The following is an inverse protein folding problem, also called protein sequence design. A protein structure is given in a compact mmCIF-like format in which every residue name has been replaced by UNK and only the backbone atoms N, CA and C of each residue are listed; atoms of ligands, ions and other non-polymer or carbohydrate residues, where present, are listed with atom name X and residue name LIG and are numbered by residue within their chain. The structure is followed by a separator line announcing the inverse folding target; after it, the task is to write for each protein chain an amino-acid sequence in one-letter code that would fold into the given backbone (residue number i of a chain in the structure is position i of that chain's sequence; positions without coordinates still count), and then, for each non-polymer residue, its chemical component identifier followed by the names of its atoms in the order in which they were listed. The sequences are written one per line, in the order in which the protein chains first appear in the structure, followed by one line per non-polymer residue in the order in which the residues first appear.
data_IF_790502260397
#
_entry.id   IF_790502260397
#
_cell.length_a   1.000
_cell.length_b   1.000
_cell.length_c   1.000
_cell.angle_alpha   90.00
_cell.angle_beta   90.00
_cell.angle_gamma   90.00
#
_symmetry.space_group_name_H-M   'P 1'
#
loop_
_entity.id
_entity.type
_entity.pdbx_description
1 polymer ?
#
# COMPACT_ATOMS: atom_id res chain seq x y z
N UNK A 1 5.46 9.62 28.77
CA UNK A 1 4.50 8.92 28.22
C UNK A 1 3.74 10.25 27.09
N UNK A 2 4.45 9.61 25.85
CA UNK A 2 4.15 10.61 24.58
C UNK A 2 3.06 10.25 24.18
N UNK A 3 1.68 10.38 24.86
CA UNK A 3 0.18 9.82 23.97
C UNK A 3 -0.12 10.57 23.01
N UNK A 4 0.07 9.99 21.47
CA UNK A 4 -0.53 10.55 20.69
C UNK A 4 -1.95 11.18 20.66
N UNK A 5 -1.89 12.50 20.21
CA UNK A 5 -3.06 13.35 19.97
C UNK A 5 -4.05 12.67 19.38
N UNK A 6 -5.04 12.82 19.50
CA UNK A 6 -6.29 12.45 18.39
C UNK A 6 -6.65 13.72 17.62
N UNK A 7 -7.78 13.60 17.17
CA UNK A 7 -7.61 14.72 15.42
C UNK A 7 -8.69 15.84 16.75
N UNK A 8 -9.47 15.09 17.56
CA UNK A 8 -10.77 15.67 17.91
C UNK A 8 -9.93 16.86 19.39
N UNK A 9 -8.54 16.11 19.42
CA UNK A 9 -8.12 16.78 21.14
C UNK A 9 -7.15 18.15 20.27
N UNK A 10 -6.55 17.61 19.29
CA UNK A 10 -5.72 18.92 18.61
C UNK A 10 -6.68 19.91 17.79
N UNK A 11 -8.26 19.58 17.42
CA UNK A 11 -8.90 20.84 17.09
C UNK A 11 -9.62 21.73 18.16
N UNK A 12 -9.74 20.95 19.67
CA UNK A 12 -10.63 21.44 20.68
C UNK A 12 -9.18 22.32 21.71
N UNK A 13 -7.65 21.82 21.16
CA UNK A 13 -7.02 22.78 22.14
C UNK A 13 -7.09 24.24 22.01
N UNK A 14 -7.16 25.11 23.09
CA UNK A 14 -6.87 26.58 23.16
C UNK A 14 -5.96 27.16 22.67
N UNK A 15 -4.51 26.78 22.66
CA UNK A 15 -3.33 27.34 21.79
C UNK A 15 -3.30 27.20 20.55
N UNK A 16 -3.98 25.82 19.95
CA UNK A 16 -3.62 25.67 18.46
C UNK A 16 -5.53 26.64 18.25
N UNK A 17 -6.54 26.61 18.51
CA UNK A 17 -7.76 27.74 18.03
C UNK A 17 -6.90 28.92 17.83
N UNK A 18 -6.61 29.45 19.33
CA UNK A 18 -5.45 30.73 19.18
C UNK A 18 -5.06 31.33 18.17
N UNK A 19 -4.11 30.04 17.83
CA UNK A 19 -2.70 30.56 16.66
C UNK A 19 -3.45 30.14 15.61
N UNK A 20 -4.66 29.27 15.27
CA UNK A 20 -5.61 29.72 14.01
C UNK A 20 -6.57 30.90 13.29
N UNK A 21 -6.34 31.40 14.84
CA UNK A 21 -7.43 32.77 14.84
C UNK A 21 -6.48 33.74 14.72
N UNK A 22 -5.75 33.77 15.20
CA UNK A 22 -4.84 34.66 14.56
C UNK A 22 -3.99 34.99 13.35
N UNK A 23 -3.52 33.39 12.55
CA UNK A 23 -3.29 33.09 11.16
C UNK A 23 -4.83 33.46 10.55
N UNK A 24 -5.71 33.95 10.79
CA UNK A 24 -7.23 34.03 10.13
C UNK A 24 -7.70 32.48 9.05
N UNK A 25 -7.28 31.94 10.09
CA UNK A 25 -7.09 30.38 8.94
C UNK A 25 -8.61 29.65 10.05
N UNK A 26 -9.17 29.16 9.34
CA UNK A 26 -10.90 28.48 9.97
C UNK A 26 -10.56 27.36 10.10
N UNK A 27 -11.25 26.92 11.24
CA UNK A 27 -10.95 25.46 11.97
C UNK A 27 -11.71 24.62 11.28
N UNK A 28 -12.62 24.51 10.28
CA UNK A 28 -12.69 23.73 8.97
C UNK A 28 -11.37 23.15 8.18
N UNK A 29 -11.12 24.44 7.66
CA UNK A 29 -9.57 24.52 6.48
C UNK A 29 -8.67 23.61 7.59
N UNK A 30 -8.48 23.83 8.05
CA UNK A 30 -7.41 22.96 9.38
C UNK A 30 -7.57 21.77 9.61
N UNK A 31 -8.97 21.34 9.45
CA UNK A 31 -9.41 20.18 9.70
C UNK A 31 -9.34 19.21 8.48
N UNK A 32 -9.73 19.58 7.41
CA UNK A 32 -10.05 18.78 6.45
C UNK A 32 -8.20 18.87 5.78
N UNK A 33 -7.35 19.84 6.14
CA UNK A 33 -5.87 19.71 6.07
C UNK A 33 -5.56 18.69 7.02
N UNK A 34 -5.65 18.42 8.25
CA UNK A 34 -5.30 17.25 9.14
C UNK A 34 -5.66 15.58 8.56
N UNK A 35 -7.32 15.66 8.36
CA UNK A 35 -7.66 14.52 7.37
C UNK A 35 -6.87 14.22 6.00
N UNK A 36 -6.91 15.10 4.63
CA UNK A 36 -5.74 14.90 3.80
C UNK A 36 -4.63 14.52 3.99
N UNK A 37 -3.77 15.08 5.34
CA UNK A 37 -2.48 14.53 5.52
C UNK A 37 -2.39 13.03 6.43
N UNK A 38 -3.51 12.65 6.54
CA UNK A 38 -3.55 11.15 7.92
C UNK A 38 -3.97 10.25 6.34
N UNK A 39 -5.09 10.90 5.69
CA UNK A 39 -4.94 9.80 4.65
C UNK A 39 -3.61 9.36 3.69
N UNK A 40 -2.81 10.85 3.49
CA UNK A 40 -1.67 10.71 2.56
C UNK A 40 -0.47 9.49 3.32
N UNK A 41 -0.60 10.54 4.85
CA UNK A 41 0.05 8.91 5.61
C UNK A 41 0.09 7.46 5.80
N UNK A 42 -1.32 7.48 5.68
CA UNK A 42 -2.24 6.07 5.48
C UNK A 42 -0.96 5.16 4.45
N UNK A 43 -1.61 6.12 3.06
CA UNK A 43 -0.97 5.53 1.96
C UNK A 43 0.69 5.48 1.81
N UNK A 44 1.35 5.91 2.34
CA UNK A 44 2.66 6.11 2.23
C UNK A 44 2.99 4.26 2.52
N UNK A 45 2.52 4.42 4.01
CA UNK A 45 2.78 3.17 5.13
C UNK A 45 1.77 2.43 4.45
N UNK A 46 0.83 1.86 3.64
CA UNK A 46 0.38 0.46 2.75
C UNK A 46 1.48 0.67 1.45
N UNK A 47 1.70 1.26 0.74
CA UNK A 47 3.17 1.25 -0.51
C UNK A 47 4.50 0.54 0.17
N UNK A 48 4.76 1.63 1.59
CA UNK A 48 6.33 1.14 2.13
C UNK A 48 6.05 -0.34 2.82
N UNK A 49 5.07 -0.97 2.91
CA UNK A 49 4.49 -2.64 3.18
C UNK A 49 4.74 -3.25 2.03
N UNK A 50 3.89 -2.94 1.39
CA UNK A 50 4.12 -3.75 -0.22
C UNK A 50 5.14 -4.18 -0.83
N UNK A 51 6.02 -2.81 -0.41
CA UNK A 51 7.48 -3.06 -1.24
C UNK A 51 8.22 -4.04 -0.31
N UNK A 52 8.31 -3.80 1.18
CA UNK A 52 9.31 -4.77 2.08
C UNK A 52 8.77 -6.00 1.62
N UNK A 53 7.18 -6.09 1.60
CA UNK A 53 6.80 -7.93 1.41
C UNK A 53 7.28 -8.06 -0.15
N UNK A 54 8.33 -7.20 -1.09
CA UNK A 54 8.09 -7.63 -2.22
C UNK A 54 9.62 -8.29 -2.49
N UNK A 55 10.84 -7.34 -0.76
CA UNK A 55 12.19 -7.65 -1.39
C UNK A 55 12.25 -9.75 -0.41
N UNK A 56 11.28 -10.66 0.11
CA UNK A 56 11.03 -11.47 0.10
C UNK A 56 10.97 -12.49 -0.94
N UNK A 57 11.07 -12.34 -2.12
CA UNK A 57 11.42 -12.94 -2.99
C UNK A 57 12.43 -14.03 -3.01
N UNK A 58 13.07 -15.06 -2.20
CA UNK A 58 13.63 -16.15 -2.77
C UNK A 58 13.63 -16.28 -3.62
N UNK A 59 14.67 -16.82 -4.65
CA UNK A 59 14.61 -17.38 -5.77
C UNK A 59 14.64 -18.39 -5.40
N UNK A 60 13.04 -19.33 -6.01
CA UNK A 60 13.22 -20.61 -5.97
C UNK A 60 14.02 -20.84 -7.09
N UNK A 61 14.80 -21.96 -6.46
CA UNK A 61 16.12 -22.78 -7.04
C UNK A 61 15.40 -24.22 -7.51
N UNK A 62 14.84 -24.13 -8.96
CA UNK A 62 14.23 -24.99 -9.63
C UNK A 62 15.84 -25.79 -10.00
N UNK A 63 15.65 -26.94 -9.31
CA UNK A 63 17.10 -27.99 -9.30
C UNK A 63 16.39 -28.90 -10.48
N UNK A 64 16.10 -28.98 -11.68
CA UNK A 64 16.19 -30.46 -12.46
C UNK A 64 16.09 -31.65 -12.05
N UNK A 65 15.46 -31.97 -11.07
CA UNK A 65 15.60 -33.46 -11.06
C UNK A 65 14.88 -34.66 -11.61
N UNK A 66 15.52 -35.11 -12.43
CA UNK A 66 15.35 -36.32 -13.25
C UNK A 66 14.12 -36.98 -13.90
N UNK A 67 14.48 -37.64 -15.04
CA UNK A 67 14.21 -38.20 -16.22
C UNK A 67 13.30 -38.66 -16.35
N UNK A 68 12.67 -38.61 -17.83
CA UNK A 68 11.73 -39.50 -18.77
C UNK A 68 10.86 -40.50 -18.08
N UNK A 69 9.70 -40.97 -18.44
CA UNK A 69 8.75 -41.63 -17.97
C UNK A 69 7.26 -41.53 -18.48
N UNK A 70 7.19 -42.06 -19.25
CA UNK A 70 5.81 -41.97 -19.85
C UNK A 70 4.72 -42.44 -18.84
N UNK A 71 3.33 -42.08 -18.58
CA UNK A 71 2.15 -42.66 -18.66
C UNK A 71 0.56 -41.78 -18.19
N UNK A 72 0.17 -40.81 -18.70
CA UNK A 72 -1.67 -40.96 -18.85
C UNK A 72 -1.68 -40.12 -17.80
N UNK A 73 -2.37 -38.96 -18.10
CA UNK A 73 -4.07 -38.71 -17.65
C UNK A 73 -4.20 -37.53 -17.71
N UNK A 74 -4.74 -36.82 -18.74
CA UNK A 74 -5.60 -35.26 -18.48
C UNK A 74 -6.44 -35.43 -17.52
N UNK A 75 -6.93 -33.71 -17.15
CA UNK A 75 -7.43 -32.98 -18.04
C UNK A 75 -6.59 -31.87 -17.15
N UNK A 76 -7.40 -30.31 -18.14
CA UNK A 76 -7.57 -29.23 -18.32
C UNK A 76 -7.17 -28.16 -17.42
N UNK A 77 -6.42 -27.53 -17.47
CA UNK A 77 -5.75 -25.90 -17.35
C UNK A 77 -5.86 -24.93 -18.55
N UNK A 78 -7.17 -24.41 -18.97
CA UNK A 78 -7.49 -23.57 -19.78
C UNK A 78 -6.78 -22.12 -18.92
N UNK A 79 -5.82 -21.41 -18.72
CA UNK A 79 -5.51 -19.84 -18.63
C UNK A 79 -4.35 -19.94 -19.35
N UNK A 80 -4.75 -19.17 -20.83
CA UNK A 80 -4.23 -18.19 -21.28
C UNK A 80 -3.15 -17.04 -20.63
N UNK A 81 -2.23 -17.29 -21.80
CA UNK A 81 -1.56 -15.97 -21.91
C UNK A 81 -0.99 -16.12 -23.28
N UNK A 82 -1.25 -14.76 -24.42
CA UNK A 82 -1.04 -14.36 -25.70
C UNK A 82 0.39 -13.85 -25.30
N UNK A 83 0.80 -14.52 -25.90
CA UNK A 83 2.41 -13.57 -26.98
C UNK A 83 2.49 -14.29 -28.08
N UNK A 84 2.69 -13.70 -29.33
CA UNK A 84 2.38 -14.65 -30.45
C UNK A 84 2.78 -13.49 -31.69
N UNK A 85 3.32 -12.85 -32.08
CA UNK A 85 3.79 -12.33 -33.15
C UNK A 85 4.20 -12.97 -34.16
N UNK A 86 4.22 -12.55 -35.67
CA UNK A 86 4.77 -13.02 -36.86
C UNK A 86 3.42 -14.21 -37.61
N UNK A 87 3.58 -13.71 -38.50
CA UNK A 87 3.85 -13.05 -39.74
C UNK A 87 2.70 -13.23 -41.06
N UNK A 88 2.90 -12.22 -41.90
CA UNK A 88 1.93 -11.89 -43.36
C UNK A 88 2.47 -10.56 -44.09
#
# INVERSE_FOLDING_TARGET
MDEELTMSEILTDPLIRVMLTADGISLTDFANFLHEAALRLQADMYVSAAKAHSLEADPIKITPTNPCGAVASFPRCTVQRGIGLAFA
#
